data_IF_628261482466
#
_entry.id   IF_628261482466
#
_cell.length_a   1.000
_cell.length_b   1.000
_cell.length_c   1.000
_cell.angle_alpha   90.00
_cell.angle_beta   90.00
_cell.angle_gamma   90.00
#
_symmetry.space_group_name_H-M   'P 1'
#
loop_
_entity.id
_entity.type
_entity.pdbx_description
1 polymer ?
#
# COMPACT_ATOMS: atom_id res chain seq x y z
N UNK A 1 18.62 -14.61 -9.86
CA UNK A 1 17.97 -14.21 -8.59
C UNK A 1 16.89 -14.53 -8.40
N UNK A 2 16.78 -15.39 -7.33
CA UNK A 2 15.85 -16.22 -6.40
C UNK A 2 15.79 -16.29 -4.66
N UNK A 3 15.04 -15.31 -4.61
CA UNK A 3 15.26 -15.31 -2.83
C UNK A 3 14.66 -15.92 -2.12
N UNK A 4 15.34 -16.52 -0.68
CA UNK A 4 15.40 -17.41 0.05
C UNK A 4 13.80 -16.95 0.36
N UNK A 5 12.68 -17.07 -0.09
CA UNK A 5 11.38 -16.76 0.49
C UNK A 5 9.91 -18.03 -0.14
N UNK A 6 9.45 -18.37 1.15
CA UNK A 6 8.92 -19.30 0.74
C UNK A 6 7.71 -19.21 -0.61
N UNK A 7 7.88 -20.53 -1.44
CA UNK A 7 6.75 -19.89 -2.96
C UNK A 7 5.53 -19.72 -2.52
N UNK A 8 4.91 -18.66 -2.62
CA UNK A 8 3.40 -18.66 -2.39
C UNK A 8 2.99 -17.00 -1.83
N UNK A 9 3.44 -16.81 -0.80
CA UNK A 9 3.43 -15.35 0.04
C UNK A 9 3.30 -14.39 -0.62
N UNK A 10 4.63 -14.25 -1.82
CA UNK A 10 4.55 -12.87 -2.77
C UNK A 10 3.37 -12.66 -3.62
N UNK A 11 3.08 -13.67 -3.79
CA UNK A 11 1.75 -13.81 -5.30
C UNK A 11 0.27 -13.44 -4.62
N UNK A 12 -0.12 -13.54 -3.32
CA UNK A 12 -1.04 -13.27 -2.97
C UNK A 12 -0.78 -11.56 -2.43
N UNK A 13 0.09 -11.32 -2.37
CA UNK A 13 0.65 -9.31 -2.10
C UNK A 13 0.62 -9.03 -3.15
N UNK A 14 1.11 -9.10 -3.89
CA UNK A 14 1.51 -8.98 -5.37
C UNK A 14 -0.14 -8.34 -6.15
N UNK A 15 -0.77 -9.95 -5.84
CA UNK A 15 -2.54 -9.79 -6.24
C UNK A 15 -3.25 -8.67 -5.34
N UNK A 16 -3.39 -8.36 -4.54
CA UNK A 16 -3.81 -7.37 -3.67
C UNK A 16 -3.54 -6.30 -4.10
N UNK A 17 -1.84 -5.83 -4.41
CA UNK A 17 -1.62 -4.42 -4.53
C UNK A 17 -1.95 -4.21 -5.85
N UNK A 18 -1.86 -4.73 -7.09
CA UNK A 18 -2.75 -4.85 -8.34
C UNK A 18 -4.44 -4.81 -8.60
N UNK A 19 -5.28 -5.53 -7.86
CA UNK A 19 -6.71 -5.73 -7.53
C UNK A 19 -6.81 -3.90 -6.80
N UNK A 20 -6.32 -3.47 -5.98
CA UNK A 20 -6.84 -2.17 -5.62
C UNK A 20 -6.36 -0.86 -6.49
N UNK A 21 -4.89 -1.53 -7.45
CA UNK A 21 -4.70 -0.33 -8.33
C UNK A 21 -5.71 -0.69 -9.64
N UNK A 22 -6.89 -1.59 -9.80
CA UNK A 22 -7.32 -1.45 -10.85
C UNK A 22 -8.87 -1.16 -10.32
N UNK A 23 -8.64 -1.55 -8.82
CA UNK A 23 -10.48 -0.98 -9.21
C UNK A 23 -10.42 0.42 -8.90
N UNK A 24 -9.42 1.26 -8.78
CA UNK A 24 -9.29 2.65 -8.32
C UNK A 24 -9.13 3.21 -6.82
N UNK A 25 -8.97 2.20 -6.36
CA UNK A 25 -8.85 2.63 -4.46
C UNK A 25 -7.56 4.09 -4.36
N UNK A 26 -7.92 4.67 -3.63
CA UNK A 26 -6.86 5.60 -3.52
C UNK A 26 -5.88 5.09 -2.36
N UNK A 27 -6.10 4.13 -1.82
CA UNK A 27 -5.16 3.73 -0.69
C UNK A 27 -5.20 2.17 -0.46
N UNK A 28 -4.18 1.71 -0.64
CA UNK A 28 -3.70 0.64 -0.03
C UNK A 28 -3.40 0.47 1.64
N UNK A 29 -4.46 0.25 2.51
CA UNK A 29 -4.00 -0.34 4.07
C UNK A 29 -3.57 -1.86 4.45
N UNK A 30 -2.19 -1.36 4.75
CA UNK A 30 -1.64 -2.75 5.45
C UNK A 30 -0.48 -2.14 6.50
N UNK A 31 -0.47 -3.66 7.66
CA UNK A 31 -0.05 -3.59 8.93
C UNK A 31 1.30 -4.18 8.55
N UNK A 32 1.65 -5.08 7.07
CA UNK A 32 3.02 -5.36 6.70
C UNK A 32 3.93 -4.51 6.87
N UNK A 33 4.39 -4.83 7.68
CA UNK A 33 6.26 -4.11 7.85
C UNK A 33 7.12 -4.10 6.80
N UNK A 34 6.94 -5.34 5.45
CA UNK A 34 7.71 -5.80 4.63
C UNK A 34 7.21 -4.67 3.49
N UNK A 35 5.47 -4.74 3.27
CA UNK A 35 5.63 -3.70 2.10
C UNK A 35 5.76 -2.32 2.33
N UNK A 36 5.23 -2.12 4.14
CA UNK A 36 5.41 -0.75 4.62
C UNK A 36 6.87 -0.26 4.14
N UNK A 37 8.27 -0.70 4.33
CA UNK A 37 9.39 -0.95 3.83
C UNK A 37 9.91 -0.32 2.74
N UNK A 38 8.76 -1.35 1.74
CA UNK A 38 8.92 -0.75 0.05
C UNK A 38 8.02 -0.04 -0.24
N UNK A 39 7.50 0.62 0.10
CA UNK A 39 6.09 1.72 -0.74
C UNK A 39 6.73 2.74 -1.08
N UNK A 40 7.90 2.96 -0.64
CA UNK A 40 8.92 4.50 -1.94
C UNK A 40 9.70 3.24 -3.19
N UNK A 41 9.26 2.40 -2.86
CA UNK A 41 10.27 1.85 -4.34
C UNK A 41 8.69 1.43 -4.89
N UNK A 42 7.65 0.70 -4.58
CA UNK A 42 6.44 0.22 -4.47
C UNK A 42 6.05 1.41 -5.25
N UNK A 43 6.01 2.65 -4.83
CA UNK A 43 5.93 3.84 -5.74
C UNK A 43 6.23 3.82 -7.33
N UNK A 44 7.27 3.80 -7.15
CA UNK A 44 7.91 4.16 -8.57
C UNK A 44 7.26 3.04 -9.54
N UNK A 45 6.38 2.29 -9.34
CA UNK A 45 6.02 1.25 -10.22
C UNK A 45 4.32 0.93 -9.80
N UNK A 46 3.53 1.62 -8.98
CA UNK A 46 2.47 2.17 -9.07
C UNK A 46 1.84 3.28 -8.81
N UNK A 47 0.61 2.78 -9.46
CA UNK A 47 -0.33 4.30 -10.04
C UNK A 47 0.45 5.36 -8.74
N UNK A 48 0.53 6.74 -9.29
CA UNK A 48 0.69 7.79 -8.21
C UNK A 48 -0.88 7.97 -7.94
N UNK A 49 -1.87 7.31 -8.04
CA UNK A 49 -2.80 7.60 -6.96
C UNK A 49 -3.27 6.39 -6.22
N UNK A 50 -2.20 5.75 -5.91
CA UNK A 50 -2.07 4.80 -4.98
C UNK A 50 -1.45 4.78 -3.83
N UNK A 51 -1.34 5.25 -2.59
CA UNK A 51 -0.69 5.28 -1.54
C UNK A 51 -0.91 4.38 -0.63
N UNK A 52 0.11 3.37 -0.54
CA UNK A 52 0.62 2.47 0.72
C UNK A 52 0.64 3.06 1.96
N UNK A 53 -0.22 2.80 3.19
CA UNK A 53 -0.65 3.02 4.30
C UNK A 53 -0.61 2.34 5.31
N UNK A 54 0.05 2.48 6.48
CA UNK A 54 -0.89 1.54 7.46
C UNK A 54 -1.93 2.20 8.19
N UNK A 55 -2.64 1.51 8.84
CA UNK A 55 -4.09 2.09 9.49
C UNK A 55 -3.91 3.35 10.33
N UNK A 56 -2.98 3.62 10.92
CA UNK A 56 -2.67 4.79 11.48
C UNK A 56 -2.79 6.01 11.06
N UNK A 57 -1.51 6.06 9.91
CA UNK A 57 -1.29 7.05 8.63
C UNK A 57 -2.40 7.29 8.33
N UNK A 58 -3.60 6.06 7.66
CA UNK A 58 -4.88 6.02 7.24
C UNK A 58 -5.92 7.91 8.21
N UNK A 59 -5.91 6.69 9.66
CA UNK A 59 -6.59 7.75 10.55
C UNK A 59 -6.31 9.22 10.06
N UNK A 60 -4.77 9.53 10.24
CA UNK A 60 -4.47 10.48 10.22
C UNK A 60 -4.92 11.34 8.77
N UNK A 61 -4.82 10.82 8.00
CA UNK A 61 -5.15 11.36 6.96
C UNK A 61 -6.65 12.12 6.71
N UNK A 62 -7.25 10.97 7.59
CA UNK A 62 -9.03 11.14 7.49
C UNK A 62 -8.95 12.43 8.47
N UNK A 63 -8.52 12.37 9.45
CA UNK A 63 -8.44 13.32 10.46
C UNK A 63 -8.35 14.46 9.98
N UNK A 64 -7.23 15.20 9.29
CA UNK A 64 -6.92 15.83 8.36
C UNK A 64 -7.79 16.72 7.82
N UNK A 65 -8.69 15.76 6.79
CA UNK A 65 -9.93 15.96 5.58
C UNK A 65 -11.09 16.18 6.25
N UNK A 66 -11.15 15.54 7.72
CA UNK A 66 -12.27 15.92 8.37
C UNK A 66 -12.36 17.51 9.25
N UNK A 67 -11.14 17.57 9.38
CA UNK A 67 -10.60 19.32 10.39
C UNK A 67 -10.77 20.31 9.81
N UNK A 68 -10.67 19.99 8.17
CA UNK A 68 -10.49 21.07 6.98
C UNK A 68 -9.21 21.58 6.75
N UNK A 69 -8.15 20.55 7.01
CA UNK A 69 -6.97 21.24 6.99
C UNK A 69 -6.03 20.87 5.61
N UNK A 70 -7.11 20.84 4.58
CA UNK A 70 -6.40 19.99 3.30
C UNK A 70 -7.41 21.30 2.18
#
# INVERSE_FOLDING_TARGET
>A
MQGNAAPGRHAADASHISEASETGCAYFITNDKRILRKRDELASVLPATLAIVDLNEFFEIVDAFQSGGL
#
